data_IF_374990289501
#
_entry.id   IF_374990289501
#
_cell.length_a   1.000
_cell.length_b   1.000
_cell.length_c   1.000
_cell.angle_alpha   90.00
_cell.angle_beta   90.00
_cell.angle_gamma   90.00
#
_symmetry.space_group_name_H-M   'P 1'
#
loop_
_entity.id
_entity.type
_entity.pdbx_description
1 polymer ?
#
# COMPACT_ATOMS: atom_id res chain seq x y z
N UNK A 1 -27.01 -47.07 25.63
CA UNK A 1 -27.70 -45.72 25.64
C UNK A 1 -27.07 -44.87 24.27
N UNK A 2 -28.03 -45.01 22.72
CA UNK A 2 -28.04 -44.18 21.64
C UNK A 2 -27.62 -43.04 21.69
N UNK A 3 -27.61 -42.16 21.54
CA UNK A 3 -27.49 -40.42 21.37
C UNK A 3 -27.19 -40.23 19.78
N UNK A 4 -28.29 -40.79 19.25
CA UNK A 4 -28.51 -40.20 17.62
C UNK A 4 -29.01 -39.35 17.12
N UNK A 5 -28.55 -38.66 16.43
CA UNK A 5 -29.66 -37.56 15.75
C UNK A 5 -29.86 -35.48 17.02
N UNK A 6 -28.70 -35.15 15.83
CA UNK A 6 -29.75 -33.13 16.02
C UNK A 6 -29.04 -32.15 16.04
N UNK A 7 -27.95 -31.91 16.10
CA UNK A 7 -27.82 -30.71 15.98
C UNK A 7 -26.86 -30.07 14.64
N UNK A 8 -27.42 -30.75 13.25
CA UNK A 8 -27.84 -30.15 12.27
C UNK A 8 -28.85 -29.21 12.32
N UNK A 9 -29.15 -28.32 13.01
CA UNK A 9 -30.00 -27.46 12.65
C UNK A 9 -29.73 -26.32 11.48
N UNK A 10 -30.08 -26.55 10.24
CA UNK A 10 -29.69 -25.35 9.47
C UNK A 10 -30.23 -24.33 9.95
N UNK A 11 -29.61 -23.14 10.41
CA UNK A 11 -29.69 -21.65 10.43
C UNK A 11 -29.11 -21.50 9.22
N UNK A 12 -29.92 -21.99 8.11
CA UNK A 12 -29.79 -20.72 6.81
C UNK A 12 -30.23 -19.54 7.58
N UNK A 13 -29.15 -18.66 7.70
CA UNK A 13 -29.48 -17.68 7.55
C UNK A 13 -28.28 -16.45 6.91
N UNK A 14 -29.14 -16.49 5.18
CA UNK A 14 -28.68 -15.33 4.57
C UNK A 14 -27.95 -14.20 5.33
N UNK A 15 -26.93 -14.10 5.81
CA UNK A 15 -26.01 -12.85 5.69
C UNK A 15 -25.53 -12.70 4.60
N UNK A 16 -25.45 -11.82 3.98
CA UNK A 16 -24.93 -11.23 2.58
C UNK A 16 -24.17 -11.68 2.32
N UNK A 17 -23.07 -12.14 1.27
CA UNK A 17 -21.72 -11.48 1.02
C UNK A 17 -21.48 -10.33 1.83
N UNK A 18 -21.16 -9.97 2.76
CA UNK A 18 -20.39 -8.46 2.87
C UNK A 18 -19.27 -9.14 2.53
N UNK A 19 -18.81 -8.57 1.09
CA UNK A 19 -18.13 -8.29 0.25
C UNK A 19 -16.38 -7.65 1.34
N UNK A 20 -15.80 -8.70 1.27
CA UNK A 20 -14.67 -7.68 2.48
C UNK A 20 -14.17 -6.87 1.47
N UNK A 21 -14.62 -5.63 1.50
CA UNK A 21 -14.39 -4.99 1.22
C UNK A 21 -12.74 -4.26 1.28
N UNK A 22 -11.91 -4.78 -0.19
CA UNK A 22 -10.75 -4.62 -0.40
C UNK A 22 -10.68 -3.51 -0.15
N UNK A 23 -9.64 -2.63 0.60
CA UNK A 23 -9.56 -1.05 0.01
C UNK A 23 -8.93 -0.91 -1.10
N UNK A 24 -8.55 -1.56 -2.07
CA UNK A 24 -8.20 -1.58 -3.25
C UNK A 24 -9.17 -1.70 -4.15
N UNK A 25 -9.76 -2.61 -3.91
CA UNK A 25 -11.24 -2.82 -5.03
C UNK A 25 -11.58 -1.53 -4.86
N UNK A 26 -11.67 -0.77 -3.71
CA UNK A 26 -12.48 0.74 -3.42
C UNK A 26 -12.06 1.49 -3.93
N UNK A 27 -10.57 1.75 -3.85
CA UNK A 27 -9.56 2.93 -4.75
C UNK A 27 -9.81 2.44 -6.11
N UNK A 28 -9.86 0.88 -6.52
CA UNK A 28 -9.88 1.01 -8.28
C UNK A 28 -11.43 1.21 -9.21
N UNK A 29 -12.69 1.50 -8.01
CA UNK A 29 -14.07 1.42 -8.48
C UNK A 29 -14.03 2.99 -8.36
N UNK A 30 -13.30 3.87 -7.23
CA UNK A 30 -13.55 5.96 -7.38
C UNK A 30 -12.73 5.97 -8.77
N UNK A 31 -11.07 5.75 -9.10
CA UNK A 31 -10.36 5.60 -10.11
C UNK A 31 -11.09 5.63 -11.52
N UNK A 32 -11.82 4.13 -11.28
CA UNK A 32 -12.70 4.34 -12.71
C UNK A 32 -13.71 5.33 -12.94
N UNK A 33 -14.83 5.25 -11.34
CA UNK A 33 -15.44 6.60 -11.52
C UNK A 33 -14.75 7.61 -12.14
N UNK A 34 -14.01 8.76 -11.91
CA UNK A 34 -13.51 9.68 -11.72
C UNK A 34 -12.68 9.30 -13.50
N UNK A 35 -11.90 8.11 -14.19
CA UNK A 35 -11.82 8.47 -15.24
C UNK A 35 -13.24 8.13 -16.34
N UNK A 36 -13.93 7.62 -15.90
CA UNK A 36 -15.11 7.56 -16.94
C UNK A 36 -16.05 9.26 -16.55
N UNK A 37 -16.11 9.67 -15.64
CA UNK A 37 -16.67 11.22 -16.28
C UNK A 37 -15.44 12.15 -16.90
N UNK A 38 -14.53 11.80 -17.45
CA UNK A 38 -13.67 12.21 -18.41
C UNK A 38 -13.83 12.32 -19.94
N UNK A 39 -14.06 11.04 -20.00
CA UNK A 39 -14.69 9.81 -21.09
C UNK A 39 -15.86 10.61 -21.85
N UNK A 40 -16.57 10.76 -20.52
CA UNK A 40 -18.05 11.32 -21.35
C UNK A 40 -18.25 12.77 -21.73
N UNK A 41 -17.21 13.39 -21.64
CA UNK A 41 -16.88 14.77 -22.38
C UNK A 41 -17.25 14.75 -23.80
N UNK A 42 -17.86 14.77 -24.79
CA UNK A 42 -18.00 14.81 -26.37
C UNK A 42 -17.40 16.20 -26.63
N UNK A 43 -16.76 16.62 -25.50
CA UNK A 43 -16.00 17.81 -26.43
C UNK A 43 -14.44 17.52 -26.61
N UNK A 44 -13.94 16.13 -26.77
CA UNK A 44 -12.29 15.81 -27.12
C UNK A 44 -12.78 15.13 -28.64
N UNK A 45 -13.47 15.51 -29.02
CA UNK A 45 -13.76 14.70 -30.84
C UNK A 45 -12.68 15.66 -31.51
N UNK A 46 -11.24 14.98 -32.02
CA UNK A 46 -10.75 15.12 -32.89
C UNK A 46 -10.96 16.30 -33.63
N UNK A 47 -10.02 17.25 -34.10
CA UNK A 47 -10.91 18.18 -35.64
C UNK A 47 -10.49 17.43 -36.67
N UNK A 48 -11.18 16.75 -37.55
CA UNK A 48 -11.42 16.39 -38.15
C UNK A 48 -11.95 17.19 -39.57
N UNK A 49 -10.94 17.69 -40.55
CA UNK A 49 -10.44 18.46 -41.85
C UNK A 49 -11.82 18.97 -42.45
N UNK A 50 -12.10 20.54 -42.54
CA UNK A 50 -12.56 20.88 -43.87
C UNK A 50 -12.09 22.52 -44.10
N UNK A 51 -11.40 22.87 -44.12
CA UNK A 51 -10.83 23.06 -45.48
C UNK A 51 -11.79 23.70 -46.46
N UNK A 52 -11.88 25.58 -46.19
CA UNK A 52 -12.25 26.20 -47.20
C UNK A 52 -11.27 27.39 -47.16
N UNK A 53 -9.34 27.45 -48.02
CA UNK A 53 -10.17 27.92 -49.30
C UNK A 53 -10.52 29.51 -49.61
N UNK A 54 -9.37 30.45 -50.33
CA UNK A 54 -9.77 31.70 -50.75
C UNK A 54 -9.46 32.78 -49.95
N UNK A 55 -8.89 33.71 -50.55
CA UNK A 55 -8.48 34.28 -51.26
C UNK A 55 -7.45 35.19 -50.69
N UNK A 56 -6.11 35.40 -52.04
CA UNK A 56 -5.02 36.26 -52.00
C UNK A 56 -5.65 37.10 -52.76
N UNK A 57 -5.08 38.81 -53.18
CA UNK A 57 -3.70 39.01 -53.09
C UNK A 57 -3.59 40.15 -52.53
N UNK A 58 -2.41 40.86 -52.43
CA UNK A 58 -1.56 41.88 -51.54
C UNK A 58 -1.44 42.66 -52.62
N UNK A 59 -1.78 44.03 -51.82
CA UNK A 59 -1.24 45.25 -52.80
C UNK A 59 -0.04 46.21 -52.36
N UNK A 60 0.93 45.89 -52.70
CA UNK A 60 2.28 46.73 -52.37
C UNK A 60 2.10 48.08 -52.48
N UNK A 61 2.79 48.56 -52.19
CA UNK A 61 3.98 49.75 -52.47
C UNK A 61 3.01 51.17 -52.19
N UNK A 62 4.02 51.84 -51.66
CA UNK A 62 3.59 53.68 -51.26
C UNK A 62 4.69 53.82 -50.41
N UNK A 63 5.80 53.75 -50.05
CA UNK A 63 6.51 54.93 -49.84
C UNK A 63 6.68 56.44 -50.41
N UNK A 64 6.15 56.70 -49.61
CA UNK A 64 6.15 58.33 -49.37
C UNK A 64 6.30 58.90 -47.76
N UNK A 65 7.46 59.06 -47.61
CA UNK A 65 8.78 59.81 -47.01
C UNK A 65 8.39 61.75 -47.19
N UNK A 66 7.65 62.53 -46.76
CA UNK A 66 7.93 64.06 -46.57
C UNK A 66 7.21 63.99 -45.72
N UNK A 67 7.39 64.49 -44.27
CA UNK A 67 8.80 65.40 -43.56
C UNK A 67 7.93 67.02 -44.12
N UNK A 68 7.02 66.94 -43.05
CA UNK A 68 6.21 68.39 -43.44
C UNK A 68 5.80 68.95 -41.89
N UNK A 69 6.09 69.75 -41.34
CA UNK A 69 6.35 71.08 -40.73
C UNK A 69 5.57 71.06 -39.36
N UNK A 70 6.16 70.83 -38.43
CA UNK A 70 6.26 72.28 -37.23
C UNK A 70 4.46 73.01 -37.32
N UNK A 71 4.52 72.79 -36.06
CA UNK A 71 4.20 73.83 -34.93
C UNK A 71 3.07 73.45 -34.13
N UNK A 72 3.53 73.99 -32.84
CA UNK A 72 2.97 74.16 -31.47
C UNK A 72 2.31 75.10 -31.52
N UNK A 73 0.76 74.70 -31.17
CA UNK A 73 -0.28 75.74 -30.54
C UNK A 73 -1.31 74.61 -30.00
N UNK A 74 -0.87 74.97 -28.35
CA UNK A 74 -1.37 75.64 -27.68
C UNK A 74 -2.33 74.91 -27.40
N UNK A 75 -3.07 74.28 -26.04
CA UNK A 75 -3.37 74.50 -24.96
C UNK A 75 -5.16 74.94 -25.79
N UNK A 76 -5.92 74.05 -26.68
CA UNK A 76 -7.16 74.36 -25.58
C UNK A 76 -7.70 72.57 -25.06
N UNK A 77 -7.36 72.67 -24.21
CA UNK A 77 -8.13 71.92 -23.31
C UNK A 77 -9.43 71.60 -23.43
N UNK A 78 -10.03 71.52 -24.39
CA UNK A 78 -11.87 71.18 -24.00
C UNK A 78 -11.79 69.61 -23.69
N UNK A 79 -11.43 69.12 -22.51
CA UNK A 79 -11.52 67.95 -22.03
C UNK A 79 -13.06 67.76 -21.89
N UNK A 80 -13.31 67.53 -22.68
CA UNK A 80 -15.03 67.17 -22.71
C UNK A 80 -15.21 65.44 -23.26
N UNK A 81 -14.41 64.80 -23.43
CA UNK A 81 -14.00 63.51 -23.79
C UNK A 81 -12.66 63.49 -23.86
N UNK A 82 -12.01 63.16 -22.72
CA UNK A 82 -10.25 63.27 -22.64
C UNK A 82 -9.99 62.40 -23.05
N UNK A 83 -8.96 61.71 -23.01
CA UNK A 83 -8.17 60.59 -23.40
C UNK A 83 -7.94 59.62 -21.85
N UNK A 84 -8.76 59.62 -20.93
CA UNK A 84 -9.26 59.01 -20.03
C UNK A 84 -9.73 57.62 -20.26
N UNK A 85 -10.70 57.73 -21.41
CA UNK A 85 -10.80 56.66 -22.10
C UNK A 85 -9.66 55.74 -22.46
N UNK A 86 -8.06 56.17 -23.09
CA UNK A 86 -7.64 55.22 -23.20
C UNK A 86 -6.92 54.15 -21.86
N UNK A 87 -6.98 55.08 -20.66
CA UNK A 87 -6.25 54.32 -19.90
C UNK A 87 -7.77 53.21 -19.34
N UNK A 88 -8.45 53.63 -19.39
CA UNK A 88 -10.04 52.48 -19.26
C UNK A 88 -9.97 51.22 -20.25
N UNK A 89 -9.59 51.67 -21.71
CA UNK A 89 -9.64 50.56 -22.70
C UNK A 89 -8.10 49.66 -22.05
N UNK A 90 -7.17 50.41 -21.64
CA UNK A 90 -6.27 49.24 -21.70
C UNK A 90 -6.41 48.56 -20.21
N UNK A 91 -7.08 49.20 -19.16
CA UNK A 91 -7.49 48.25 -18.15
C UNK A 91 -8.08 47.38 -18.13
N UNK A 92 -9.02 47.16 -19.30
CA UNK A 92 -10.40 46.46 -19.97
C UNK A 92 -9.61 45.49 -20.84
N UNK A 93 -8.89 45.60 -21.61
CA UNK A 93 -7.49 44.76 -22.29
C UNK A 93 -6.63 44.45 -21.21
N UNK A 94 -6.38 44.88 -20.18
CA UNK A 94 -5.56 43.99 -19.40
C UNK A 94 -6.25 43.18 -18.55
N UNK A 95 -7.53 43.57 -17.95
CA UNK A 95 -8.27 41.99 -17.54
C UNK A 95 -8.76 41.40 -18.42
N UNK A 96 -8.42 41.62 -20.04
CA UNK A 96 -8.82 40.44 -20.74
C UNK A 96 -7.91 39.89 -21.17
N UNK A 97 -6.58 40.36 -21.02
CA UNK A 97 -5.47 39.31 -20.96
C UNK A 97 -4.50 38.95 -19.58
N UNK A 98 -4.94 39.32 -19.21
CA UNK A 98 -4.85 38.56 -17.80
C UNK A 98 -5.49 37.10 -17.94
N UNK A 99 -4.39 36.08 -17.98
CA UNK A 99 -5.67 35.08 -17.75
C UNK A 99 -6.56 34.96 -16.75
N UNK A 100 -7.84 34.37 -17.06
CA UNK A 100 -9.35 34.71 -16.07
C UNK A 100 -8.57 34.34 -14.41
N UNK A 101 -8.79 34.90 -13.81
CA UNK A 101 -8.29 34.76 -11.99
C UNK A 101 -9.23 33.32 -12.03
N UNK A 102 -10.43 32.64 -12.74
CA UNK A 102 -10.28 31.35 -12.74
C UNK A 102 -9.38 30.52 -12.79
N UNK A 103 -8.88 30.43 -13.68
CA UNK A 103 -7.50 30.06 -14.38
C UNK A 103 -6.65 29.76 -13.64
N UNK A 104 -5.91 31.00 -13.07
CA UNK A 104 -4.82 31.14 -12.39
C UNK A 104 -5.04 31.25 -10.63
N UNK A 105 -6.36 30.64 -10.52
CA UNK A 105 -6.49 30.41 -9.75
C UNK A 105 -6.82 28.40 -9.62
N UNK A 106 -7.31 28.57 -10.25
CA UNK A 106 -7.26 26.38 -11.01
C UNK A 106 -5.66 25.97 -10.82
N UNK A 107 -4.83 27.01 -11.31
CA UNK A 107 -3.57 26.55 -11.43
C UNK A 107 -2.92 26.28 -10.07
N UNK A 108 -3.12 27.38 -8.95
CA UNK A 108 -2.17 27.51 -7.84
C UNK A 108 -3.38 26.47 -6.78
N UNK A 109 -4.44 26.10 -6.80
CA UNK A 109 -5.20 24.94 -6.51
C UNK A 109 -4.69 23.88 -6.62
N UNK A 110 -4.29 23.31 -8.33
CA UNK A 110 -4.20 22.11 -8.35
C UNK A 110 -2.77 21.90 -8.32
N UNK A 111 -1.81 23.23 -8.15
CA UNK A 111 -0.24 22.88 -7.55
C UNK A 111 -0.50 22.72 -6.14
N UNK A 112 -1.26 23.38 -5.54
CA UNK A 112 -1.18 22.93 -3.85
C UNK A 112 -1.85 21.39 -3.92
N UNK A 113 -3.02 21.57 -4.33
CA UNK A 113 -3.48 19.84 -4.30
C UNK A 113 -2.28 18.75 -4.40
N UNK A 114 -1.39 19.14 -5.36
CA UNK A 114 -0.40 18.28 -5.79
C UNK A 114 0.28 17.91 -4.67
N UNK A 115 0.87 18.82 -4.36
CA UNK A 115 2.07 19.42 -3.29
C UNK A 115 1.48 18.47 -1.98
N UNK A 116 0.22 18.48 -1.83
CA UNK A 116 -0.42 18.82 -0.27
C UNK A 116 -0.18 16.75 -0.15
N UNK A 117 -0.84 16.25 -1.92
CA UNK A 117 -0.32 14.70 -2.13
C UNK A 117 0.49 14.00 -2.21
N UNK A 118 2.05 14.69 -2.73
CA UNK A 118 2.98 14.05 -2.29
C UNK A 118 3.94 14.25 -1.03
N UNK A 119 3.01 15.40 -0.11
CA UNK A 119 3.30 15.54 1.17
C UNK A 119 2.85 14.66 2.37
N UNK A 120 1.51 14.08 1.77
CA UNK A 120 0.91 13.07 2.46
C UNK A 120 1.33 11.68 2.01
N UNK A 121 1.66 11.13 0.81
CA UNK A 121 2.62 9.86 0.53
C UNK A 121 4.20 9.59 1.02
N UNK A 122 4.66 10.95 1.13
CA UNK A 122 6.28 11.04 2.58
C UNK A 122 5.86 10.79 3.46
N UNK A 123 4.99 11.17 4.63
CA UNK A 123 4.36 11.12 5.48
C UNK A 123 4.30 9.45 5.81
N UNK A 124 3.48 9.33 4.76
CA UNK A 124 2.57 7.68 5.10
C UNK A 124 3.60 6.71 4.82
N UNK A 125 4.83 6.97 4.17
CA UNK A 125 6.16 6.09 3.64
C UNK A 125 7.18 6.18 4.88
N UNK A 126 7.27 7.15 5.68
CA UNK A 126 8.09 7.81 6.61
C UNK A 126 7.15 6.66 8.07
N UNK A 127 6.10 7.31 7.84
CA UNK A 127 5.22 6.26 9.02
C UNK A 127 5.56 4.44 9.01
N UNK A 128 5.54 4.08 7.70
CA UNK A 128 5.22 2.74 7.67
C UNK A 128 6.87 2.14 7.75
N UNK A 129 7.67 3.08 7.14
CA UNK A 129 9.63 2.89 7.71
C UNK A 129 9.51 2.60 9.16
N UNK A 130 8.83 3.88 10.00
CA UNK A 130 9.56 4.03 11.41
C UNK A 130 8.54 2.22 11.65
N UNK A 131 7.37 2.53 11.62
CA UNK A 131 6.47 1.58 12.13
C UNK A 131 7.47 -0.41 12.00
N UNK A 132 7.82 -0.32 10.50
CA UNK A 132 8.60 -1.85 10.51
C UNK A 132 9.36 -1.74 10.79
N UNK A 133 10.37 -0.71 11.10
CA UNK A 133 11.97 -0.86 12.02
C UNK A 133 11.57 -1.00 13.57
N UNK A 134 10.36 -0.29 14.26
CA UNK A 134 9.50 -0.25 15.45
C UNK A 134 9.56 -1.67 15.78
N UNK A 135 8.89 -2.47 14.96
CA UNK A 135 8.11 -3.70 14.78
C UNK A 135 9.19 -4.61 15.04
N UNK A 136 10.47 -4.07 14.22
CA UNK A 136 11.98 -5.30 14.00
C UNK A 136 12.19 -5.01 15.53
N UNK A 137 12.81 -3.79 16.06
CA UNK A 137 13.76 -3.42 17.00
C UNK A 137 12.63 -4.20 18.49
N UNK A 138 11.23 -3.89 18.32
CA UNK A 138 10.47 -4.87 19.52
C UNK A 138 10.45 -6.34 19.66
N UNK A 139 10.66 -7.07 17.67
CA UNK A 139 10.88 -8.30 18.00
C UNK A 139 12.36 -8.61 18.36
N UNK A 140 13.75 -7.78 18.34
CA UNK A 140 14.57 -8.36 18.81
C UNK A 140 15.07 -8.46 20.51
N UNK A 141 14.00 -7.01 20.47
CA UNK A 141 14.48 -6.82 22.37
C UNK A 141 13.85 -8.36 23.10
N UNK A 142 12.49 -8.57 22.55
CA UNK A 142 11.30 -9.56 22.82
C UNK A 142 12.64 -11.22 22.91
N UNK A 143 13.01 -11.28 21.81
CA UNK A 143 14.07 -12.20 21.45
C UNK A 143 14.39 -12.47 22.56
N UNK A 144 15.94 -11.12 22.71
CA UNK A 144 16.63 -11.08 23.67
C UNK A 144 16.19 -11.11 24.76
N UNK A 145 15.34 -10.59 25.47
CA UNK A 145 14.30 -11.13 26.63
C UNK A 145 14.37 -12.64 27.07
N UNK A 146 13.33 -12.75 25.91
CA UNK A 146 12.93 -13.92 26.12
C UNK A 146 14.48 -15.32 25.98
N UNK A 147 15.72 -14.93 25.42
CA UNK A 147 16.92 -15.98 25.37
C UNK A 147 17.57 -15.99 26.71
N UNK A 148 17.79 -14.60 27.39
CA UNK A 148 18.47 -14.53 28.75
C UNK A 148 16.99 -15.01 29.98
N UNK A 149 16.35 -14.48 29.84
CA UNK A 149 14.90 -15.41 30.57
C UNK A 149 15.01 -17.01 30.68
N UNK A 150 15.33 -17.70 29.51
CA UNK A 150 15.98 -18.99 29.35
C UNK A 150 17.41 -19.10 29.72
N UNK A 151 17.79 -18.56 29.53
CA UNK A 151 19.16 -18.94 30.31
C UNK A 151 19.01 -18.92 32.08
N UNK A 152 18.96 -17.97 32.43
CA UNK A 152 18.55 -17.85 33.96
C UNK A 152 17.63 -19.40 34.13
N UNK A 153 16.57 -19.07 33.39
CA UNK A 153 15.67 -20.18 33.73
C UNK A 153 16.38 -21.71 34.00
N UNK A 154 17.43 -22.03 32.36
CA UNK A 154 18.24 -23.17 32.63
C UNK A 154 19.39 -23.17 33.84
N UNK A 155 19.92 -21.98 34.35
CA UNK A 155 20.79 -21.70 35.24
C UNK A 155 20.06 -22.01 36.66
N UNK A 156 18.52 -21.68 36.72
CA UNK A 156 18.41 -21.73 38.04
C UNK A 156 18.21 -23.34 38.23
N UNK A 157 17.51 -24.28 37.06
CA UNK A 157 17.56 -25.39 36.69
C UNK A 157 18.65 -26.56 36.60
N UNK A 158 19.44 -25.91 36.21
CA UNK A 158 20.73 -26.41 36.65
C UNK A 158 21.38 -26.57 38.11
N UNK A 159 21.48 -25.26 38.72
CA UNK A 159 21.88 -25.35 40.08
C UNK A 159 21.05 -26.36 40.88
N UNK A 160 19.60 -26.31 40.69
CA UNK A 160 18.60 -26.90 41.58
C UNK A 160 19.28 -28.44 41.30
N UNK A 161 19.21 -28.93 39.86
CA UNK A 161 19.38 -30.17 39.85
C UNK A 161 20.77 -30.72 40.31
N UNK A 162 21.68 -30.37 40.39
CA UNK A 162 22.93 -30.60 41.31
C UNK A 162 22.96 -30.14 42.77
N UNK A 163 22.06 -29.61 43.57
CA UNK A 163 22.30 -29.14 44.60
C UNK A 163 21.06 -30.48 45.34
N UNK A 164 20.34 -31.44 44.66
CA UNK A 164 19.70 -32.55 45.13
C UNK A 164 20.49 -33.64 45.25
N UNK A 165 19.79 -34.44 46.13
CA UNK A 165 20.72 -35.44 46.89
C UNK A 165 20.50 -36.64 45.52
N UNK A 166 21.53 -37.33 45.23
CA UNK A 166 21.69 -38.37 44.37
C UNK A 166 22.14 -37.58 42.62
N UNK A 167 22.30 -36.39 42.83
CA UNK A 167 22.02 -36.09 41.47
C UNK A 167 22.82 -36.48 40.34
N UNK A 168 24.62 -37.07 40.72
CA UNK A 168 25.24 -37.95 39.96
C UNK A 168 24.50 -39.11 39.04
N UNK A 169 23.99 -39.80 40.22
CA UNK A 169 23.42 -41.24 39.90
C UNK A 169 21.46 -40.99 38.88
N UNK A 170 21.17 -40.02 39.26
CA UNK A 170 20.30 -39.72 38.69
C UNK A 170 20.49 -39.66 37.53
N UNK A 171 21.64 -38.32 37.13
CA UNK A 171 22.12 -37.90 35.84
C UNK A 171 22.51 -39.94 35.02
N UNK A 172 23.22 -40.58 35.29
CA UNK A 172 23.44 -41.68 35.14
C UNK A 172 22.32 -42.40 34.33
N UNK A 173 21.50 -42.61 35.26
CA UNK A 173 20.49 -43.32 34.90
C UNK A 173 19.64 -42.95 33.98
N UNK A 174 19.87 -41.57 33.66
CA UNK A 174 18.67 -41.05 32.54
C UNK A 174 19.43 -40.85 31.58
N UNK A 175 20.95 -40.75 31.50
CA UNK A 175 21.85 -41.34 30.45
C UNK A 175 21.65 -42.70 29.87
N UNK A 176 21.48 -43.56 30.75
CA UNK A 176 21.38 -45.36 30.43
C UNK A 176 20.08 -45.20 30.05
N UNK A 177 18.95 -44.77 30.47
CA UNK A 177 17.26 -45.09 30.01
C UNK A 177 17.51 -43.84 28.66
N UNK A 178 17.88 -43.14 28.43
CA UNK A 178 18.07 -42.22 26.76
C UNK A 178 18.82 -42.90 26.06
N UNK A 179 19.97 -43.92 25.83
CA UNK A 179 20.98 -44.39 25.53
C UNK A 179 19.84 -45.98 25.02
N UNK A 180 19.14 -46.65 26.05
CA UNK A 180 17.71 -47.61 25.48
C UNK A 180 16.97 -46.88 24.96
N UNK A 181 16.51 -45.81 25.00
CA UNK A 181 15.54 -45.64 24.16
C UNK A 181 15.82 -45.39 22.78
N UNK A 182 16.93 -44.45 22.70
CA UNK A 182 17.32 -44.39 21.15
C UNK A 182 17.44 -45.81 20.30
N UNK A 183 18.38 -46.79 21.06
CA UNK A 183 18.14 -47.82 20.97
C UNK A 183 17.14 -48.88 20.49
N UNK A 184 15.86 -48.58 21.22
CA UNK A 184 14.62 -49.51 20.96
C UNK A 184 13.84 -48.62 20.01
N UNK A 185 13.86 -47.38 19.43
CA UNK A 185 12.97 -46.09 19.16
C UNK A 185 13.92 -46.53 17.45
N UNK A 186 15.44 -47.37 17.18
CA UNK A 186 15.38 -47.68 15.65
C UNK A 186 14.94 -49.60 15.48
N UNK A 187 13.35 -49.71 16.05
CA UNK A 187 12.94 -50.59 15.38
C UNK A 187 11.84 -50.46 14.64
N UNK A 188 12.34 -51.26 13.29
CA UNK A 188 11.18 -50.49 11.69
C UNK A 188 9.95 -49.72 12.60
N UNK A 189 9.26 -49.11 11.63
CA UNK A 189 8.17 -48.63 11.54
C UNK A 189 7.78 -47.25 12.48
N UNK A 190 9.32 -46.22 13.22
CA UNK A 190 9.17 -45.58 13.89
C UNK A 190 9.54 -44.04 13.20
N UNK A 191 9.39 -44.38 12.02
CA UNK A 191 10.88 -43.32 11.26
C UNK A 191 9.54 -42.16 11.13
N UNK A 192 8.06 -42.04 10.33
CA UNK A 192 7.21 -41.67 10.34
C UNK A 192 6.96 -40.74 11.69
N UNK A 193 7.14 -41.30 12.52
CA UNK A 193 7.09 -40.55 14.15
C UNK A 193 8.63 -39.51 14.01
N UNK A 194 9.32 -40.05 14.11
CA UNK A 194 10.62 -39.26 13.80
C UNK A 194 10.44 -37.80 12.87
N UNK A 195 10.02 -38.26 11.74
CA UNK A 195 9.60 -36.92 10.86
C UNK A 195 8.80 -36.46 11.08
N UNK A 196 7.73 -36.72 11.61
CA UNK A 196 6.50 -35.90 12.16
C UNK A 196 6.70 -35.14 13.50
N UNK A 197 7.77 -35.53 14.30
CA UNK A 197 8.06 -34.51 15.57
C UNK A 197 8.57 -33.45 15.19
N UNK A 198 10.29 -33.27 14.07
CA UNK A 198 10.17 -32.32 13.72
C UNK A 198 9.22 -31.27 12.79
N UNK A 199 7.89 -31.50 12.62
CA UNK A 199 7.18 -30.56 11.94
C UNK A 199 6.47 -30.06 12.72
N UNK A 200 6.57 -29.05 12.43
CA UNK A 200 5.06 -27.99 13.12
C UNK A 200 3.92 -28.03 12.86
N UNK A 201 3.03 -28.46 13.36
CA UNK A 201 1.55 -28.43 12.88
C UNK A 201 0.48 -27.76 13.90
N UNK A 202 1.36 -26.54 14.21
CA UNK A 202 0.97 -25.66 14.89
C UNK A 202 0.35 -24.77 14.02
N UNK A 203 -1.02 -24.24 13.30
CA UNK A 203 -1.50 -23.58 12.64
C UNK A 203 -1.21 -22.23 12.74
N UNK A 204 -0.69 -21.34 13.75
CA UNK A 204 -0.20 -19.91 14.08
C UNK A 204 1.07 -19.60 13.71
N UNK A 205 2.03 -20.81 14.20
CA UNK A 205 3.50 -20.69 13.77
C UNK A 205 4.05 -20.33 12.73
N UNK A 206 3.25 -21.03 11.56
CA UNK A 206 4.11 -21.39 10.31
C UNK A 206 4.19 -19.81 9.66
N UNK A 207 5.36 -19.06 9.69
CA UNK A 207 5.55 -17.88 8.49
C UNK A 207 5.87 -18.30 7.16
N UNK A 208 5.50 -19.64 6.64
CA UNK A 208 5.63 -20.00 5.49
C UNK A 208 4.37 -19.61 4.54
N UNK A 209 4.98 -18.68 3.73
CA UNK A 209 4.24 -18.29 2.10
C UNK A 209 3.44 -19.44 1.71
N UNK A 210 4.07 -20.92 1.66
CA UNK A 210 3.96 -21.15 0.69
C UNK A 210 2.51 -22.90 1.39
N UNK A 211 1.37 -22.90 0.83
CA UNK A 211 0.73 -24.07 1.30
C UNK A 211 1.10 -25.32 1.17
N UNK A 212 1.61 -26.21 2.40
CA UNK A 212 1.70 -26.80 2.95
C UNK A 212 1.11 -27.99 3.63
N UNK A 213 -0.06 -27.78 4.02
CA UNK A 213 -1.37 -28.78 4.40
C UNK A 213 -1.83 -30.10 3.33
N UNK A 214 -1.69 -30.51 2.44
CA UNK A 214 -1.82 -31.49 2.04
C UNK A 214 -0.30 -32.07 2.43
N UNK A 215 0.76 -31.79 2.38
CA UNK A 215 1.98 -32.56 3.61
C UNK A 215 1.56 -33.00 4.85
N UNK A 216 1.08 -31.71 5.26
CA UNK A 216 0.80 -31.75 6.69
C UNK A 216 -0.22 -33.02 6.85
N UNK A 217 -1.14 -33.23 6.24
CA UNK A 217 -2.13 -34.19 5.88
C UNK A 217 -1.64 -35.79 5.64
N UNK A 218 -0.94 -35.71 4.97
CA UNK A 218 -0.03 -37.32 4.38
C UNK A 218 0.96 -37.43 5.68
N UNK A 219 1.64 -36.16 6.68
CA UNK A 219 2.87 -36.90 7.02
C UNK A 219 2.02 -37.36 8.62
N UNK A 220 0.38 -36.17 8.94
CA UNK A 220 -0.22 -36.78 10.02
C UNK A 220 -0.95 -38.01 10.34
N UNK A 221 -1.24 -38.79 8.76
CA UNK A 221 -2.56 -39.93 8.57
C UNK A 221 -0.59 -40.84 8.32
N UNK A 222 0.82 -40.70 8.32
CA UNK A 222 1.97 -41.61 7.86
C UNK A 222 1.99 -42.07 9.83
N UNK A 223 1.87 -41.08 10.17
CA UNK A 223 2.38 -40.93 11.83
C UNK A 223 0.91 -41.64 12.66
N UNK A 224 -0.51 -41.77 12.15
CA UNK A 224 -1.41 -42.27 12.62
C UNK A 224 -0.94 -43.82 12.55
N UNK A 225 -0.91 -44.11 11.21
CA UNK A 225 -0.56 -45.78 10.23
C UNK A 225 0.16 -45.69 9.72
N UNK A 226 1.26 -46.11 10.42
CA UNK A 226 2.88 -46.36 9.57
C UNK A 226 2.03 -47.34 8.71
N UNK A 227 3.32 -47.05 7.74
CA UNK A 227 2.81 -48.44 6.75
C UNK A 227 3.57 -49.58 6.69
N UNK A 228 3.07 -50.64 7.16
CA UNK A 228 3.68 -51.85 7.04
C UNK A 228 4.34 -52.28 6.41
N UNK A 229 5.59 -52.59 6.25
CA UNK A 229 6.54 -53.82 5.23
C UNK A 229 6.26 -54.97 5.67
#
# INVERSE_FOLDING_TARGET
>A
MAEDFGFFSSSESGAPEAAEEDPAAAFLAQQESEIAGIENDPGFGAPAASQVASAQPGLASGAGSEDMSTTVNGDVFQEANGPADGYAAIAQADRLTQEPESIRKWREEQKKRLQELDAASKVTEQEWREKAKKDLEEWNQRQSEQVEKNKINNRIADKAFYQQPDADTIGYVASEEAFVKESKEETPGTEWEKVAQLCDFNPKSSKQCKDVSRLRSVLMSLKQTPLSR
#
